data_IF_810016192273
#
_entry.id   IF_810016192273
#
_cell.length_a   1.000
_cell.length_b   1.000
_cell.length_c   1.000
_cell.angle_alpha   90.00
_cell.angle_beta   90.00
_cell.angle_gamma   90.00
#
_symmetry.space_group_name_H-M   'P 1'
#
loop_
_entity.id
_entity.type
_entity.pdbx_description
1 polymer ?
#
# COMPACT_ATOMS: atom_id res chain seq x y z
N UNK A 1 -13.06 -3.38 -4.51
CA UNK A 1 -12.32 -2.55 -5.44
C UNK A 1 -11.12 -3.67 -6.19
N UNK A 2 -10.95 -4.08 -7.65
CA UNK A 2 -10.05 -5.02 -7.39
C UNK A 2 -8.74 -3.94 -8.40
N UNK A 3 -7.74 -3.88 -8.21
CA UNK A 3 -6.18 -3.51 -8.56
C UNK A 3 -5.65 -5.04 -9.43
N UNK A 4 -5.40 -4.07 -10.50
CA UNK A 4 -4.03 -5.25 -11.27
C UNK A 4 -2.73 -4.24 -12.03
N UNK A 5 -1.44 -4.30 -10.71
CA UNK A 5 -0.50 -3.70 -11.72
C UNK A 5 0.30 -3.97 -12.95
N UNK A 6 -0.03 -2.57 -13.79
CA UNK A 6 0.56 -2.92 -15.54
C UNK A 6 2.28 -3.04 -15.27
N UNK A 7 2.93 -2.76 -14.40
CA UNK A 7 4.75 -3.03 -14.28
C UNK A 7 4.64 -3.55 -12.87
N UNK A 8 5.46 -4.34 -12.72
CA UNK A 8 6.15 -5.02 -11.79
C UNK A 8 6.27 -3.90 -10.53
N UNK A 9 5.49 -4.71 -9.49
CA UNK A 9 5.49 -3.40 -8.06
C UNK A 9 6.27 -3.70 -7.59
N UNK A 10 7.26 -2.57 -7.44
CA UNK A 10 8.88 -2.08 -6.01
C UNK A 10 8.32 -3.13 -5.17
N UNK A 11 9.35 -3.32 -4.11
CA UNK A 11 9.54 -3.89 -2.98
C UNK A 11 8.62 -2.74 -2.07
N UNK A 12 9.11 -1.57 -2.26
CA UNK A 12 8.19 -0.44 -0.86
C UNK A 12 6.87 -0.42 -1.27
N UNK A 13 6.63 -0.92 -3.23
CA UNK A 13 4.77 -1.18 -3.15
C UNK A 13 4.42 -2.11 -2.48
N UNK A 14 4.96 -2.96 -2.37
CA UNK A 14 4.67 -4.39 -1.90
C UNK A 14 4.61 -4.35 -0.16
N UNK A 15 5.51 -3.40 0.30
CA UNK A 15 5.56 -3.04 1.85
C UNK A 15 4.12 -2.50 2.34
N UNK A 16 4.05 -1.44 1.36
CA UNK A 16 2.20 -0.72 1.96
C UNK A 16 1.50 -1.70 2.22
N UNK A 17 1.28 -2.54 1.35
CA UNK A 17 0.17 -3.58 0.95
C UNK A 17 0.43 -4.51 2.20
N UNK A 18 2.02 -5.14 2.94
CA UNK A 18 1.80 -5.66 4.25
C UNK A 18 2.01 -4.88 5.14
N UNK A 19 2.14 -3.56 5.50
CA UNK A 19 1.93 -2.77 6.42
C UNK A 19 0.42 -2.46 6.80
N UNK A 20 -0.56 -2.52 5.84
CA UNK A 20 -1.93 -2.18 5.87
C UNK A 20 -3.11 -3.97 6.30
N UNK A 21 -1.87 -4.89 6.55
CA UNK A 21 -1.79 -6.47 6.61
C UNK A 21 -2.37 -6.78 5.05
N UNK A 22 -1.82 -7.37 4.57
CA UNK A 22 -1.97 -8.54 3.84
C UNK A 22 -2.05 -9.82 3.76
N UNK A 23 -2.98 -10.36 3.20
CA UNK A 23 -3.04 -11.89 3.18
C UNK A 23 -2.94 -12.58 1.45
N UNK A 24 -2.14 -13.34 1.40
CA UNK A 24 -2.04 -14.22 -0.13
C UNK A 24 -3.11 -15.60 -0.19
N UNK A 25 -3.40 -15.91 -0.93
CA UNK A 25 -4.29 -16.48 -1.91
C UNK A 25 -4.75 -18.10 -0.17
N UNK A 26 -3.83 -18.19 -0.10
CA UNK A 26 -3.54 -19.59 1.03
C UNK A 26 -4.21 -19.34 2.27
N UNK A 27 -4.05 -17.99 2.26
CA UNK A 27 -4.66 -17.62 3.85
C UNK A 27 -6.29 -17.14 3.67
N UNK A 28 -6.71 -16.69 2.50
CA UNK A 28 -7.93 -16.30 1.68
C UNK A 28 -8.59 -17.68 2.04
N UNK A 29 -8.42 -18.88 1.61
CA UNK A 29 -9.07 -20.07 2.13
C UNK A 29 -9.89 -20.17 3.02
N UNK A 30 -9.52 -19.22 4.17
CA UNK A 30 -9.72 -19.27 5.72
C UNK A 30 -9.53 -17.98 6.46
N UNK A 31 -9.66 -16.74 6.11
CA UNK A 31 -9.85 -16.02 6.61
C UNK A 31 -10.38 -15.62 8.09
N UNK A 32 -11.55 -16.23 8.74
CA UNK A 32 -11.78 -16.07 9.56
C UNK A 32 -10.73 -16.50 10.90
N UNK A 33 -9.97 -17.62 10.41
CA UNK A 33 -8.92 -17.78 11.32
C UNK A 33 -7.20 -17.57 11.27
N UNK A 34 -6.91 -16.99 9.73
CA UNK A 34 -6.14 -16.56 9.36
C UNK A 34 -5.91 -15.09 9.49
N UNK A 35 -6.38 -14.16 10.05
CA UNK A 35 -6.59 -12.74 9.89
C UNK A 35 -4.89 -12.30 10.69
N UNK A 36 -4.61 -11.28 9.95
CA UNK A 36 -3.25 -10.55 9.94
C UNK A 36 -3.52 -9.19 10.52
N UNK A 37 -2.58 -8.65 11.45
CA UNK A 37 -2.23 -7.48 11.98
C UNK A 37 -2.40 -6.30 10.84
N UNK A 38 -2.61 -5.32 10.63
CA UNK A 38 -2.00 -4.26 9.91
C UNK A 38 -2.60 -2.77 10.52
N UNK A 39 -1.87 -2.18 9.65
CA UNK A 39 -2.22 -0.60 10.38
C UNK A 39 -3.57 0.59 9.54
N UNK A 40 -3.79 1.06 10.40
CA UNK A 40 -5.17 2.11 9.23
C UNK A 40 -4.24 3.05 8.90
N UNK A 41 -5.27 4.10 8.31
CA UNK A 41 -5.15 5.69 7.61
C UNK A 41 -4.90 6.14 9.46
N UNK A 42 -5.59 6.02 10.57
CA UNK A 42 -5.79 6.33 11.32
C UNK A 42 -4.34 6.60 12.03
N UNK A 43 -3.93 5.54 11.57
CA UNK A 43 -2.72 5.19 12.74
C UNK A 43 -3.08 4.41 13.79
N UNK A 44 -3.48 3.34 13.35
CA UNK A 44 -3.71 2.24 14.71
C UNK A 44 -3.30 1.27 13.77
N UNK A 45 -2.59 0.64 14.92
CA UNK A 45 -2.73 -1.37 14.90
C UNK A 45 -3.57 -1.87 15.46
N UNK A 46 -3.79 -2.37 14.19
CA UNK A 46 -5.44 -3.74 14.30
C UNK A 46 -4.57 -4.60 14.61
N UNK A 47 -4.45 -5.35 15.88
CA UNK A 47 -4.76 -6.96 16.31
C UNK A 47 -5.86 -7.50 16.35
N UNK A 48 -5.78 -8.49 15.19
CA UNK A 48 -7.46 -9.60 15.73
C UNK A 48 -7.17 -10.28 16.66
N UNK A 49 -8.35 -10.64 17.19
CA UNK A 49 -8.78 -11.30 18.51
C UNK A 49 -9.58 -12.25 17.80
N UNK A 50 -9.56 -13.63 18.43
CA UNK A 50 -10.97 -14.25 18.63
C UNK A 50 -12.02 -14.03 18.10
N UNK A 51 -12.73 -13.03 18.89
CA UNK A 51 -13.47 -12.12 18.56
C UNK A 51 -13.45 -10.73 18.59
N UNK A 52 -13.43 -10.28 17.42
CA UNK A 52 -12.78 -8.89 16.73
C UNK A 52 -11.75 -8.65 16.70
N UNK A 53 -11.36 -7.53 17.56
CA UNK A 53 -9.56 -7.10 17.32
C UNK A 53 -9.68 -5.82 18.45
N UNK A 54 -8.17 -5.45 18.92
CA UNK A 54 -7.57 -4.19 19.28
C UNK A 54 -6.96 -3.56 18.38
N UNK A 55 -7.40 -2.10 19.07
CA UNK A 55 -6.66 -1.21 18.35
C UNK A 55 -5.41 -0.02 19.04
N UNK A 56 -4.48 -0.13 19.06
CA UNK A 56 -3.26 0.53 19.70
C UNK A 56 -2.83 1.56 18.69
N UNK A 57 -3.03 2.91 19.52
CA UNK A 57 -2.63 3.92 18.39
C UNK A 57 -0.91 3.72 18.23
N UNK A 58 -0.40 4.15 17.08
CA UNK A 58 1.01 4.15 16.57
C UNK A 58 1.67 4.78 17.29
N UNK A 59 1.39 5.95 18.32
CA UNK A 59 2.17 6.71 19.12
C UNK A 59 2.45 6.22 20.50
N UNK A 60 1.94 5.15 20.76
CA UNK A 60 2.05 4.18 21.73
C UNK A 60 2.96 3.01 21.87
N UNK A 61 3.58 2.64 20.69
CA UNK A 61 4.22 1.64 20.27
C UNK A 61 5.15 2.10 19.47
N UNK A 62 6.88 1.61 19.89
CA UNK A 62 7.73 1.63 19.38
C UNK A 62 8.11 1.20 17.82
N UNK A 63 8.45 1.84 16.67
CA UNK A 63 7.99 1.56 15.41
C UNK A 63 8.68 0.30 14.71
N UNK A 64 10.24 -0.19 15.24
CA UNK A 64 10.20 -1.85 15.44
C UNK A 64 9.88 -2.67 15.82
N UNK A 65 8.68 -2.46 16.96
CA UNK A 65 7.83 -3.16 17.21
C UNK A 65 6.44 -3.19 16.52
N UNK A 66 5.98 -2.59 15.77
CA UNK A 66 5.10 -2.66 14.76
C UNK A 66 5.22 -3.25 13.58
N UNK A 67 6.66 -3.13 13.10
CA UNK A 67 7.16 -3.52 11.84
C UNK A 67 7.67 -4.88 12.23
N UNK A 68 7.55 -5.72 13.38
CA UNK A 68 7.74 -6.82 13.19
C UNK A 68 6.59 -7.58 13.36
N UNK A 69 5.73 -7.21 13.62
CA UNK A 69 4.35 -7.04 14.15
C UNK A 69 3.69 -7.43 12.70
N UNK A 70 3.87 -6.32 11.81
CA UNK A 70 3.11 -6.44 9.97
C UNK A 70 3.95 -6.79 9.33
N UNK A 71 5.00 -7.45 9.61
CA UNK A 71 5.98 -8.10 8.56
C UNK A 71 6.42 -6.78 7.84
N UNK A 72 6.94 -5.60 7.87
CA UNK A 72 7.88 -4.65 7.04
C UNK A 72 9.17 -4.51 7.99
N UNK A 73 10.00 -3.08 7.14
CA UNK A 73 10.93 -2.79 7.38
C UNK A 73 10.56 -1.67 8.27
N UNK A 74 11.24 -1.37 9.61
CA UNK A 74 10.93 -0.17 10.50
C UNK A 74 10.94 1.31 9.68
N UNK A 75 11.86 1.15 8.72
CA UNK A 75 11.90 2.39 8.13
C UNK A 75 10.72 2.93 7.19
N UNK A 76 9.94 1.30 6.98
CA UNK A 76 8.44 1.68 6.23
C UNK A 76 7.17 2.38 7.28
N UNK A 77 7.39 1.84 8.78
CA UNK A 77 6.85 2.29 9.68
C UNK A 77 6.44 3.41 9.57
N UNK A 78 7.65 4.46 9.55
CA UNK A 78 8.45 5.57 9.71
C UNK A 78 7.77 6.53 9.03
N UNK A 79 7.97 6.24 7.88
CA UNK A 79 7.70 6.94 6.37
C UNK A 79 6.01 7.01 6.92
N UNK A 80 5.30 6.18 7.04
CA UNK A 80 4.12 5.92 6.86
C UNK A 80 3.26 7.06 8.01
N UNK A 81 3.54 6.82 9.04
CA UNK A 81 3.87 7.83 10.41
C UNK A 81 4.14 9.05 9.92
N UNK A 82 4.96 9.47 9.16
CA UNK A 82 4.95 10.75 8.89
C UNK A 82 4.70 11.61 7.60
N UNK A 83 4.46 10.45 6.61
CA UNK A 83 3.50 11.38 5.71
C UNK A 83 2.09 10.95 5.80
N UNK A 84 1.37 10.17 6.78
CA UNK A 84 -0.05 10.36 6.80
C UNK A 84 -0.30 11.67 8.04
N UNK A 85 0.94 11.96 8.91
CA UNK A 85 0.76 13.08 9.98
C UNK A 85 0.47 14.31 8.72
N UNK A 86 2.05 14.49 8.21
CA UNK A 86 1.48 15.50 6.88
C UNK A 86 0.36 15.48 6.38
N UNK A 87 -0.24 14.74 5.80
CA UNK A 87 -1.40 14.59 4.87
C UNK A 87 -2.70 15.30 5.86
N UNK A 88 -2.42 15.09 7.24
CA UNK A 88 -3.73 15.65 8.15
C UNK A 88 -3.26 16.88 8.76
N UNK A 89 -1.99 17.74 8.22
CA UNK A 89 -2.01 18.73 8.48
C UNK A 89 -1.34 19.65 7.22
N UNK A 90 -1.33 19.29 6.07
CA UNK A 90 -0.88 20.25 4.96
C UNK A 90 -2.32 19.78 3.90
N UNK A 91 -2.76 18.50 4.12
CA UNK A 91 -3.42 18.08 2.76
C UNK A 91 -2.60 16.67 1.44
N UNK A 92 -3.05 16.66 0.47
CA UNK A 92 -2.44 15.78 -0.34
C UNK A 92 -2.28 16.21 -1.60
N UNK A 93 -1.44 15.84 -2.35
CA UNK A 93 -0.72 16.11 -3.96
C UNK A 93 -1.78 15.51 -4.70
N UNK A 94 -2.56 14.67 -4.49
CA UNK A 94 -3.27 14.19 -5.26
C UNK A 94 -2.73 12.87 -5.86
N UNK A 95 -3.28 11.64 -7.01
CA UNK A 95 -3.51 11.28 -7.98
C UNK A 95 -2.33 12.21 -8.96
N UNK A 96 -1.13 11.06 -9.51
CA UNK A 96 -0.23 11.91 -10.56
C UNK A 96 -0.70 11.68 -11.85
N UNK A 97 -1.22 10.72 -12.24
CA UNK A 97 -1.92 10.48 -13.34
C UNK A 97 -3.33 9.65 -13.48
N UNK A 98 -4.65 10.37 -13.25
CA UNK A 98 -5.15 9.21 -13.92
C UNK A 98 -6.08 9.61 -15.19
N UNK A 99 -6.33 8.69 -15.84
CA UNK A 99 -6.53 8.18 -17.41
C UNK A 99 -7.50 7.18 -17.58
N UNK A 100 -8.91 7.09 -17.86
CA UNK A 100 -10.28 6.81 -17.83
C UNK A 100 -9.72 5.99 -19.23
N UNK A 101 -10.03 4.62 -19.71
CA UNK A 101 -10.09 3.86 -21.05
C UNK A 101 -10.96 3.76 -21.61
N UNK A 102 -11.06 3.71 -23.59
CA UNK A 102 -12.48 3.62 -23.81
C UNK A 102 -12.40 2.12 -24.28
N UNK A 103 -13.58 1.78 -24.39
CA UNK A 103 -13.40 0.27 -24.64
C UNK A 103 -12.58 -0.93 -25.93
N UNK A 104 -12.48 0.15 -26.46
CA UNK A 104 -11.51 -0.06 -27.73
C UNK A 104 -10.35 0.13 -27.33
N UNK A 105 -9.90 1.18 -26.14
CA UNK A 105 -8.55 1.24 -26.02
C UNK A 105 -7.74 0.12 -24.91
N UNK A 106 -6.05 -0.20 -26.01
CA UNK A 106 -5.07 -1.31 -24.78
C UNK A 106 -5.01 -0.60 -23.93
N UNK A 107 -4.50 -0.99 -23.03
CA UNK A 107 -4.20 -0.96 -21.70
C UNK A 107 -2.13 -0.66 -21.56
N UNK A 108 -1.78 -1.54 -22.53
CA UNK A 108 -0.52 -1.57 -23.09
C UNK A 108 -0.03 -0.37 -23.98
N UNK A 109 -0.75 -0.07 -24.87
CA UNK A 109 -0.32 0.55 -25.88
C UNK A 109 -0.62 2.02 -25.54
N UNK A 110 -1.74 2.39 -24.47
CA UNK A 110 -2.04 4.04 -23.85
C UNK A 110 -0.90 3.93 -22.83
N UNK A 111 -0.85 2.86 -21.98
CA UNK A 111 0.54 2.96 -21.18
C UNK A 111 2.08 3.04 -21.64
N UNK A 112 2.54 2.53 -23.00
CA UNK A 112 3.48 2.76 -23.80
C UNK A 112 3.63 4.21 -24.33
N UNK A 113 1.97 4.66 -24.98
CA UNK A 113 2.06 6.37 -25.65
C UNK A 113 2.02 7.24 -24.64
N UNK A 114 2.11 7.16 -23.36
CA UNK A 114 2.19 8.02 -22.03
C UNK A 114 3.65 7.90 -21.26
N UNK A 115 4.59 6.87 -21.42
CA UNK A 115 5.72 7.05 -21.44
C UNK A 115 6.65 7.26 -22.41
N UNK A 116 6.23 7.41 -23.53
CA UNK A 116 6.82 8.30 -24.69
C UNK A 116 6.86 10.09 -24.17
N UNK A 117 5.92 10.31 -23.78
CA UNK A 117 5.78 11.94 -23.43
C UNK A 117 6.12 11.97 -21.96
N UNK A 118 5.95 11.24 -21.10
CA UNK A 118 6.18 11.48 -19.30
C UNK A 118 7.61 10.75 -19.35
N UNK A 119 8.57 11.64 -18.89
CA UNK A 119 9.87 11.13 -18.51
C UNK A 119 9.66 10.10 -17.31
N UNK A 120 8.73 10.26 -16.26
CA UNK A 120 8.36 9.61 -15.22
C UNK A 120 7.76 8.12 -15.15
N UNK A 121 6.60 8.41 -15.73
CA UNK A 121 6.23 7.10 -16.45
C UNK A 121 6.99 5.73 -17.21
N UNK A 122 7.85 6.75 -18.00
CA UNK A 122 9.05 5.67 -18.99
C UNK A 122 10.18 5.47 -18.03
N UNK A 123 10.46 5.67 -16.64
CA UNK A 123 11.30 5.32 -16.25
C UNK A 123 10.49 4.25 -15.53
N UNK A 124 9.77 3.82 -14.85
CA UNK A 124 8.70 3.67 -14.15
C UNK A 124 8.44 1.94 -14.82
N UNK A 125 7.81 2.22 -16.47
CA UNK A 125 7.66 0.94 -17.09
C UNK A 125 9.13 0.34 -17.57
N UNK A 126 10.32 1.31 -17.73
CA UNK A 126 11.39 0.69 -18.25
C UNK A 126 12.61 0.31 -17.52
N UNK A 127 12.02 -0.07 -16.21
CA UNK A 127 12.73 -0.22 -15.24
C UNK A 127 14.28 0.31 -14.98
N UNK A 128 14.30 1.35 -15.56
CA UNK A 128 15.64 2.36 -15.19
C UNK A 128 15.14 3.11 -14.26
#
# INVERSE_FOLDING_TARGET
>A
MVTFPLVEPTTRELDFYAFSGKLGPDGLEDVVHNRVPGVDKRLMLIEPMPEGHVETPLSDLPPGSVARKVGVGQDIVEERIRVLNRRARVGVTGVYLDRLLAPDEGLEAVLEEIAARDSLVRRRVRGR
#
